data_IF_078630778432
#
_entry.id   IF_078630778432
#
_cell.length_a   1.000
_cell.length_b   1.000
_cell.length_c   1.000
_cell.angle_alpha   90.00
_cell.angle_beta   90.00
_cell.angle_gamma   90.00
#
_symmetry.space_group_name_H-M   'P 1'
#
loop_
_entity.id
_entity.type
_entity.pdbx_description
1 polymer ?
#
# COMPACT_ATOMS: atom_id res chain seq x y z
N UNK A 1 4.04 -4.46 -5.74
CA UNK A 1 3.34 -3.42 -6.20
C UNK A 1 1.93 -3.78 -6.73
N UNK A 2 1.25 -2.79 -6.03
CA UNK A 2 -0.38 -3.27 -5.82
C UNK A 2 -0.55 -2.89 -7.22
N UNK A 3 -2.00 -3.05 -7.72
CA UNK A 3 -2.44 -2.88 -9.26
C UNK A 3 -1.20 -2.70 -10.20
N UNK A 4 -0.41 -3.44 -10.32
CA UNK A 4 0.46 -3.59 -11.14
C UNK A 4 0.07 -3.30 -12.75
N UNK A 5 -1.04 -3.43 -13.31
CA UNK A 5 -0.86 -3.23 -14.70
C UNK A 5 -0.36 -3.95 -15.31
N UNK A 6 0.51 -3.28 -16.52
CA UNK A 6 1.78 -3.94 -17.20
C UNK A 6 2.97 -4.22 -16.60
N UNK A 7 3.10 -4.09 -15.28
CA UNK A 7 4.32 -3.99 -14.46
C UNK A 7 5.72 -2.87 -14.46
N UNK A 8 5.24 -1.86 -14.66
CA UNK A 8 6.02 -0.59 -15.30
C UNK A 8 6.62 -0.60 -14.00
N UNK A 9 6.40 -0.26 -12.85
CA UNK A 9 6.98 -0.22 -12.06
C UNK A 9 8.22 -1.25 -11.01
N UNK A 10 7.71 -2.83 -11.81
CA UNK A 10 8.90 -3.30 -11.36
C UNK A 10 9.86 -3.42 -12.11
N UNK A 11 9.44 -3.30 -13.87
CA UNK A 11 10.15 -3.23 -14.77
C UNK A 11 11.36 -2.31 -14.64
N UNK A 12 11.10 -0.94 -14.05
CA UNK A 12 11.88 -0.21 -13.71
C UNK A 12 12.93 -0.76 -12.19
N UNK A 13 12.26 -1.33 -11.48
CA UNK A 13 13.52 -1.84 -10.63
C UNK A 13 14.26 -2.96 -10.73
N UNK A 14 14.02 -3.34 -11.87
CA UNK A 14 15.17 -5.21 -11.67
C UNK A 14 16.37 -4.57 -12.45
N UNK A 15 16.38 -3.30 -13.46
CA UNK A 15 18.19 -2.78 -13.62
C UNK A 15 18.91 -2.00 -12.52
N UNK A 16 18.23 -2.06 -10.94
CA UNK A 16 18.45 -1.59 -10.01
C UNK A 16 18.94 -2.80 -8.95
N UNK A 17 18.75 -3.90 -9.44
CA UNK A 17 18.93 -5.23 -8.47
C UNK A 17 17.40 -5.14 -7.58
N UNK A 18 16.65 -4.74 -8.22
CA UNK A 18 15.22 -4.30 -7.05
C UNK A 18 14.24 -5.22 -7.73
N UNK A 19 13.86 -6.67 -6.88
CA UNK A 19 12.99 -7.75 -7.12
C UNK A 19 11.59 -7.03 -6.55
N UNK A 20 10.92 -6.37 -7.10
CA UNK A 20 9.05 -6.31 -7.12
C UNK A 20 8.20 -7.47 -6.87
N UNK A 21 7.59 -7.98 -6.07
CA UNK A 21 6.72 -8.89 -6.22
C UNK A 21 5.52 -7.93 -6.80
N UNK A 22 4.73 -8.05 -7.96
CA UNK A 22 3.15 -8.03 -8.35
C UNK A 22 2.22 -8.37 -8.03
N UNK A 23 1.30 -7.52 -7.57
CA UNK A 23 -0.02 -8.04 -7.33
C UNK A 23 -0.88 -7.43 -8.19
N UNK A 24 -1.59 -8.49 -9.04
CA UNK A 24 -2.83 -7.54 -9.82
C UNK A 24 -4.11 -8.29 -9.57
N UNK A 25 -5.25 -7.65 -9.43
CA UNK A 25 -6.30 -7.80 -9.37
C UNK A 25 -7.24 -8.40 -9.63
N UNK A 26 -8.33 -9.34 -9.83
CA UNK A 26 -9.28 -9.72 -10.44
C UNK A 26 -10.04 -9.13 -11.24
N UNK A 27 -9.67 -8.09 -11.82
CA UNK A 27 -10.26 -7.46 -12.95
C UNK A 27 -10.76 -7.43 -14.18
N UNK A 28 -11.40 -6.38 -15.19
CA UNK A 28 -11.22 -7.11 -16.73
C UNK A 28 -10.46 -6.59 -17.32
N UNK A 29 -9.50 -6.36 -16.31
CA UNK A 29 -8.07 -5.62 -17.20
C UNK A 29 -7.13 -7.25 -16.90
N UNK A 30 -7.62 -8.43 -17.86
CA UNK A 30 -7.23 -9.50 -18.05
C UNK A 30 -5.28 -9.53 -18.08
N UNK A 31 -4.85 -10.80 -17.85
CA UNK A 31 -3.21 -10.36 -18.57
C UNK A 31 -2.21 -9.99 -18.09
N UNK A 32 -2.74 -9.34 -16.82
CA UNK A 32 -1.68 -8.59 -16.06
C UNK A 32 -0.51 -9.38 -15.37
N UNK A 33 -0.64 -10.42 -15.21
CA UNK A 33 -0.14 -11.47 -14.83
C UNK A 33 0.84 -11.89 -15.56
N UNK A 34 0.18 -12.33 -16.59
CA UNK A 34 1.43 -13.12 -17.89
C UNK A 34 2.17 -11.94 -18.35
N UNK A 35 1.98 -10.27 -18.25
CA UNK A 35 2.56 -9.62 -19.17
C UNK A 35 3.93 -9.10 -18.23
N UNK A 36 3.78 -9.64 -16.52
CA UNK A 36 4.54 -9.07 -15.26
C UNK A 36 5.93 -10.31 -15.49
N UNK A 37 5.03 -11.53 -15.55
CA UNK A 37 5.91 -12.88 -15.85
C UNK A 37 6.86 -12.85 -16.94
N UNK A 38 6.10 -12.46 -18.07
CA UNK A 38 7.28 -12.57 -19.62
C UNK A 38 8.21 -11.55 -19.50
N UNK A 39 7.87 -10.58 -18.37
CA UNK A 39 9.32 -9.41 -17.84
C UNK A 39 9.89 -9.68 -16.75
N UNK A 40 10.37 -11.12 -16.63
CA UNK A 40 10.86 -11.51 -15.50
C UNK A 40 10.65 -10.81 -14.29
N UNK A 41 9.44 -10.39 -14.01
CA UNK A 41 8.75 -9.87 -12.95
C UNK A 41 8.00 -10.57 -12.05
N UNK A 42 8.44 -11.33 -10.60
CA UNK A 42 7.13 -12.61 -10.04
C UNK A 42 5.78 -11.16 -9.59
N UNK A 43 4.64 -12.14 -10.50
CA UNK A 43 3.61 -11.42 -9.89
C UNK A 43 2.54 -12.91 -9.61
N UNK A 44 1.25 -12.73 -8.48
CA UNK A 44 0.33 -13.39 -8.39
C UNK A 44 -0.85 -12.90 -8.48
N UNK A 45 -1.90 -13.04 -7.99
CA UNK A 45 -3.21 -12.38 -8.36
C UNK A 45 -3.71 -12.22 -6.89
N UNK A 46 -3.88 -11.36 -6.31
CA UNK A 46 -3.96 -10.39 -5.23
C UNK A 46 -5.25 -9.75 -4.89
N UNK A 47 -6.31 -10.08 -4.66
CA UNK A 47 -7.32 -9.55 -4.05
C UNK A 47 -7.95 -9.04 -2.79
N UNK A 48 -6.85 -8.30 -2.78
CA UNK A 48 -6.96 -7.76 -0.96
C UNK A 48 -8.12 -7.20 -0.68
N UNK A 49 -9.22 -6.60 -1.03
CA UNK A 49 -10.19 -6.35 -1.02
C UNK A 49 -11.05 -7.71 -0.38
N UNK A 50 -10.81 -8.95 -0.55
CA UNK A 50 -11.69 -9.77 -0.11
C UNK A 50 -10.56 -11.14 0.34
N UNK A 51 -9.40 -11.24 0.65
CA UNK A 51 -8.82 -12.38 0.30
C UNK A 51 -7.40 -11.72 1.13
N UNK A 52 -6.92 -12.13 2.25
CA UNK A 52 -5.69 -11.86 3.13
C UNK A 52 -4.54 -12.50 2.32
N UNK A 53 -3.35 -11.39 1.98
CA UNK A 53 -2.13 -11.95 1.20
C UNK A 53 -1.78 -13.01 1.77
N UNK A 54 -0.86 -14.06 0.76
CA UNK A 54 -0.42 -15.63 1.56
C UNK A 54 1.12 -14.84 2.35
N UNK A 55 1.31 -14.05 1.96
CA UNK A 55 2.76 -13.48 2.77
C UNK A 55 3.20 -13.46 3.86
N UNK A 56 4.05 -13.63 5.04
CA UNK A 56 4.14 -13.60 6.13
C UNK A 56 4.69 -12.17 6.67
N UNK A 57 4.13 -12.00 7.81
CA UNK A 57 4.73 -10.67 8.53
C UNK A 57 6.09 -10.48 8.31
N UNK A 58 6.32 -8.80 7.85
CA UNK A 58 7.45 -8.23 7.67
C UNK A 58 8.11 -8.77 6.42
N UNK A 59 7.47 -9.61 5.45
CA UNK A 59 8.03 -9.88 3.80
C UNK A 59 8.28 -8.45 3.34
N UNK A 60 7.96 -7.89 3.49
CA UNK A 60 8.63 -6.19 2.05
C UNK A 60 9.17 -5.09 2.73
N UNK A 61 10.01 -4.60 2.10
CA UNK A 61 10.71 -3.24 2.90
C UNK A 61 10.24 -2.18 2.34
N UNK A 62 8.90 -2.21 0.86
CA UNK A 62 8.15 -1.07 0.34
C UNK A 62 7.59 -1.92 -0.20
N UNK A 63 5.87 -0.86 -0.30
CA UNK A 63 5.06 -1.22 -0.99
C UNK A 63 4.57 -0.17 -2.06
N UNK A 64 3.80 -0.12 -2.56
CA UNK A 64 3.87 0.89 -4.23
C UNK A 64 2.56 0.49 -4.54
N UNK A 65 1.18 1.57 -4.81
CA UNK A 65 0.36 1.81 -5.12
C UNK A 65 0.11 2.58 -5.92
N UNK A 66 0.04 2.96 -7.01
CA UNK A 66 -0.43 3.93 -8.32
C UNK A 66 -1.73 3.77 -8.62
N UNK A 67 -2.88 4.25 -8.34
CA UNK A 67 -4.11 4.33 -8.59
C UNK A 67 -4.51 3.12 -8.83
N UNK A 68 -4.19 2.37 -8.09
CA UNK A 68 -4.27 0.73 -7.72
C UNK A 68 -5.88 0.30 -7.69
N UNK A 69 -7.37 1.58 -7.29
CA UNK A 69 -8.42 1.54 -7.12
C UNK A 69 -8.42 0.49 -6.17
N UNK A 70 -8.18 0.59 -4.95
CA UNK A 70 -8.21 -0.10 -3.47
C UNK A 70 -8.45 1.10 -2.73
N UNK A 71 -9.22 1.48 -2.33
CA UNK A 71 -10.26 1.64 -1.08
C UNK A 71 -9.99 1.59 0.37
N UNK A 72 -9.02 1.65 0.29
CA UNK A 72 -7.57 1.28 2.11
C UNK A 72 -8.63 2.28 3.54
N UNK A 73 -9.70 3.00 2.99
CA UNK A 73 -10.93 3.18 4.24
C UNK A 73 -11.77 2.15 4.69
N UNK A 74 -11.83 1.18 3.87
CA UNK A 74 -12.74 -0.30 3.59
C UNK A 74 -12.45 -1.22 5.37
N UNK A 75 -13.90 -1.46 6.09
CA UNK A 75 -13.62 -1.89 6.90
C UNK A 75 -13.04 -1.47 8.06
N UNK A 76 -13.10 -0.09 8.25
CA UNK A 76 -12.16 0.03 9.03
C UNK A 76 -10.50 0.14 8.89
N UNK A 77 -10.50 0.85 7.87
CA UNK A 77 -8.83 0.15 7.32
C UNK A 77 -7.97 -1.07 7.19
N UNK A 78 -9.06 -2.41 7.26
CA UNK A 78 -8.41 -3.58 7.74
C UNK A 78 -7.76 -3.66 6.47
N UNK A 79 -7.48 -3.14 5.12
CA UNK A 79 -6.64 -3.38 4.29
C UNK A 79 -4.76 -2.47 4.65
N UNK A 80 -5.11 -1.41 5.40
CA UNK A 80 -3.84 -0.55 5.84
C UNK A 80 -3.47 -1.55 6.72
N UNK A 81 -4.01 -2.27 7.50
CA UNK A 81 -3.67 -3.05 8.82
C UNK A 81 -2.47 -4.53 8.07
N UNK A 82 -3.36 -4.72 7.15
CA UNK A 82 -2.47 -6.04 6.17
C UNK A 82 -1.50 -5.49 5.14
N UNK A 83 -1.10 -4.46 5.18
CA UNK A 83 -0.30 -3.90 4.59
C UNK A 83 0.73 -3.50 5.27
N UNK A 84 0.57 -2.61 6.85
CA UNK A 84 1.13 -2.72 8.06
C UNK A 84 1.98 -4.53 8.48
N UNK A 85 1.24 -5.06 8.36
CA UNK A 85 1.55 -6.39 8.46
C UNK A 85 2.60 -7.27 7.69
N UNK A 86 2.42 -6.70 6.84
CA UNK A 86 3.20 -7.23 5.76
C UNK A 86 4.46 -6.47 5.75
N UNK A 87 4.39 -4.88 5.73
CA UNK A 87 5.63 -4.05 5.85
C UNK A 87 6.69 -4.50 7.13
N UNK A 88 8.03 -4.43 6.63
CA UNK A 88 9.17 -4.81 7.86
C UNK A 88 9.17 -3.32 8.37
N UNK A 89 9.36 -3.26 10.54
CA UNK A 89 9.69 -1.42 10.72
C UNK A 89 10.70 -1.04 10.27
N UNK A 90 10.11 0.25 9.62
CA UNK A 90 10.73 1.35 9.16
C UNK A 90 10.49 1.08 7.41
N UNK A 91 9.80 0.16 7.36
CA UNK A 91 9.23 -0.29 5.54
C UNK A 91 8.11 1.21 5.22
N UNK A 92 8.08 0.87 3.78
CA UNK A 92 7.53 2.13 3.40
C UNK A 92 6.79 1.93 2.52
N UNK A 93 5.68 3.11 2.51
CA UNK A 93 4.33 2.58 1.30
C UNK A 93 4.25 3.94 0.70
N UNK A 94 4.44 4.19 -0.64
CA UNK A 94 4.19 4.64 -2.00
C UNK A 94 3.13 4.93 -2.25
N UNK A 95 2.49 5.71 -2.29
CA UNK A 95 0.86 5.90 -2.92
C UNK A 95 0.62 7.24 -3.66
N UNK A 96 0.30 7.02 -4.66
CA UNK A 96 0.11 8.21 -5.91
C UNK A 96 -1.19 7.48 -6.64
N UNK A 97 -2.09 8.48 -6.50
CA UNK A 97 -3.65 8.66 -6.31
C UNK A 97 -4.29 9.88 -6.33
N UNK A 98 -5.44 10.76 -7.20
CA UNK A 98 -6.31 11.63 -6.70
C UNK A 98 -6.35 12.37 -5.54
N UNK A 99 -6.60 11.35 -4.53
CA UNK A 99 -6.57 11.71 -3.00
C UNK A 99 -5.57 12.17 -2.19
N UNK A 100 -4.62 11.77 -2.82
CA UNK A 100 -3.00 12.63 -2.17
C UNK A 100 -2.51 13.78 -2.66
N UNK A 101 -3.33 14.23 -3.89
CA UNK A 101 -3.06 15.52 -5.09
C UNK A 101 -3.89 16.12 -5.18
N UNK A 102 -5.38 15.93 -5.59
CA UNK A 102 -5.93 17.12 -5.46
C UNK A 102 -7.00 17.38 -4.70
N UNK A 103 -7.49 18.92 -4.85
CA UNK A 103 -7.75 19.76 -4.11
C UNK A 103 -9.39 20.04 -3.95
N UNK A 104 -9.69 19.31 -4.65
CA UNK A 104 -11.73 19.39 -4.71
C UNK A 104 -12.05 18.28 -2.91
N UNK A 105 -13.15 18.37 -2.88
CA UNK A 105 -14.02 18.34 -1.39
C UNK A 105 -14.24 16.73 -0.66
N UNK A 106 -13.99 16.32 -2.26
CA UNK A 106 -13.89 14.34 -1.96
C UNK A 106 -12.53 13.92 -1.67
N UNK A 107 -11.47 13.84 -2.33
CA UNK A 107 -10.49 13.78 -2.39
C UNK A 107 -9.68 14.45 -0.97
N UNK A 108 -10.17 15.66 -0.48
CA UNK A 108 -9.56 15.98 0.62
C UNK A 108 -10.16 15.12 1.81
N UNK A 109 -11.47 14.79 1.79
CA UNK A 109 -12.38 14.43 2.63
C UNK A 109 -11.72 12.62 2.93
N UNK A 110 -11.49 12.17 1.79
CA UNK A 110 -10.56 10.58 2.07
C UNK A 110 -9.49 10.55 1.92
N UNK A 111 -8.54 11.94 1.66
CA UNK A 111 -7.22 12.07 2.35
C UNK A 111 -6.94 11.94 3.58
N UNK A 112 -8.14 12.82 4.16
CA UNK A 112 -8.17 13.34 6.02
C UNK A 112 -8.00 12.19 6.17
N UNK A 113 -9.47 11.17 5.90
CA UNK A 113 -9.29 10.14 7.28
C UNK A 113 -8.32 9.39 6.80
N UNK A 114 -7.75 8.30 5.39
CA UNK A 114 -6.79 8.21 5.64
C UNK A 114 -5.86 8.74 6.32
N UNK A 115 -5.14 9.64 6.05
CA UNK A 115 -4.19 10.30 6.99
C UNK A 115 -4.28 10.28 8.50
N UNK A 116 -5.75 10.29 9.06
CA UNK A 116 -6.03 10.23 9.93
C UNK A 116 -5.65 8.41 10.32
N UNK A 117 -6.02 8.14 9.32
CA UNK A 117 -6.03 6.47 10.43
C UNK A 117 -4.48 6.18 9.96
N UNK A 118 -3.76 6.09 8.86
CA UNK A 118 -2.07 5.88 9.28
C UNK A 118 -1.04 6.70 10.46
N UNK A 119 -2.05 7.72 10.83
CA UNK A 119 -1.20 8.50 12.13
C UNK A 119 -1.62 7.63 13.44
N UNK A 120 -2.63 7.71 13.05
CA UNK A 120 -3.67 6.44 14.28
C UNK A 120 -2.68 4.60 14.09
N UNK A 121 -1.69 4.66 13.67
CA UNK A 121 -0.75 3.38 13.36
C UNK A 121 -0.08 3.85 13.27
N UNK A 122 0.71 5.26 13.51
CA UNK A 122 1.59 5.58 14.57
C UNK A 122 2.81 5.87 12.90
N UNK A 123 2.29 5.97 12.09
CA UNK A 123 3.42 5.82 10.09
C UNK A 123 3.78 7.49 10.09
N UNK A 124 4.56 7.95 9.58
CA UNK A 124 4.80 9.36 9.43
C UNK A 124 4.99 9.94 7.75
N UNK A 125 5.07 11.20 7.67
CA UNK A 125 5.20 11.38 6.18
C UNK A 125 6.53 11.19 5.85
N UNK A 126 7.40 10.41 5.15
CA UNK A 126 8.53 10.56 4.87
C UNK A 126 9.00 11.33 3.63
N UNK A 127 8.05 11.72 2.89
CA UNK A 127 8.35 12.54 1.91
C UNK A 127 6.66 12.81 0.88
N UNK A 128 6.51 13.98 0.67
CA UNK A 128 5.00 14.24 -0.25
C UNK A 128 5.60 15.40 -1.09
N UNK A 129 5.53 14.87 -2.47
CA UNK A 129 6.24 15.38 -4.05
C UNK A 129 5.10 15.26 -4.53
N UNK A 130 4.71 16.13 -5.38
CA UNK A 130 3.47 16.01 -6.69
C UNK A 130 2.41 15.57 -6.57
N UNK A 131 2.64 14.03 -7.35
CA UNK A 131 1.12 13.22 -7.24
C UNK A 131 1.58 11.71 -6.08
N UNK A 132 2.00 12.20 -4.79
CA UNK A 132 2.98 10.70 -4.17
C UNK A 132 3.12 11.25 -3.20
N UNK A 133 2.65 10.42 -2.16
CA UNK A 133 3.14 10.63 -0.57
C UNK A 133 3.55 8.84 -0.38
N UNK A 134 4.39 9.47 0.36
CA UNK A 134 5.24 7.97 0.87
C UNK A 134 5.07 8.41 1.95
N UNK A 135 4.48 7.22 3.37
CA UNK A 135 4.49 7.43 4.59
C UNK A 135 5.92 5.93 4.70
N UNK A 136 6.35 6.22 6.11
CA UNK A 136 7.14 5.74 7.03
C UNK A 136 6.46 4.86 8.20
N UNK A 137 6.67 3.36 8.11
CA UNK A 137 6.33 2.78 9.13
C UNK A 137 6.98 2.81 10.38
N UNK A 138 6.59 3.02 11.87
CA UNK A 138 7.52 2.59 12.74
C UNK A 138 8.62 1.40 12.63
N UNK A 139 9.43 1.80 13.45
CA UNK A 139 10.88 0.87 14.14
C UNK A 139 9.60 -0.20 15.02
N UNK A 140 9.00 0.40 16.01
CA UNK A 140 8.82 -0.41 17.37
C UNK A 140 6.81 -0.24 17.31
N UNK A 141 6.82 -1.03 17.83
CA UNK A 141 4.95 -0.96 18.18
C UNK A 141 4.29 -0.14 19.11
N UNK A 142 5.56 0.65 20.14
CA UNK A 142 5.71 1.33 21.43
C UNK A 142 4.86 2.21 21.46
N UNK A 143 4.05 3.11 20.22
CA UNK A 143 3.37 4.04 19.68
C UNK A 143 1.94 3.63 19.86
N UNK A 144 1.86 2.40 18.81
CA UNK A 144 0.62 1.86 18.53
C UNK A 144 -0.51 1.12 19.86
N UNK A 145 0.98 0.71 20.67
CA UNK A 145 0.26 -0.38 22.01
C UNK A 145 -0.07 1.26 22.90
N UNK A 146 0.21 2.15 22.99
CA UNK A 146 -0.34 3.36 23.99
C UNK A 146 -1.70 3.73 23.43
N UNK A 147 -1.99 3.65 22.59
CA UNK A 147 -3.60 4.33 22.07
C UNK A 147 -4.62 3.26 23.05
N UNK A 148 -5.85 4.56 23.34
CA UNK A 148 -6.82 4.49 24.23
C UNK A 148 -7.82 3.10 23.61
N UNK A 149 -7.89 2.17 24.18
CA UNK A 149 -8.50 1.10 24.08
C UNK A 149 -9.18 0.91 22.86
N UNK A 150 -10.87 2.20 22.90
CA UNK A 150 -11.27 1.91 21.68
C UNK A 150 -10.84 2.72 20.41
N UNK A 151 -9.13 2.82 20.26
CA UNK A 151 -8.98 3.21 18.92
C UNK A 151 -8.84 2.35 17.66
N UNK A 152 -9.29 3.39 16.32
CA UNK A 152 -9.35 2.28 15.25
C UNK A 152 -8.33 2.56 14.79
N UNK A 153 -7.63 1.67 14.00
CA UNK A 153 -7.94 0.56 14.20
C UNK A 153 -7.50 -0.37 15.26
N UNK A 154 -8.16 -1.59 15.86
CA UNK A 154 -8.40 -2.67 17.39
C UNK A 154 -6.74 -2.70 17.29
N UNK A 155 -6.34 -3.38 18.42
CA UNK A 155 -5.13 -4.05 18.53
C UNK A 155 -5.49 -5.36 18.38
#
# INVERSE_FOLDING_TARGET
DVGCGVASFGAYLLPLDIVAMSLAPNDVHQNQIQFALERGIPATLGVLGTMRLPYPSRSFEFAHCSRCRIDWLQRDGILLLELDRLLKPGGYFAYSSPEAYMKDAEDLQIWNAMSNLVKRMCWKIASKRDQTVIWVKPLTNSCYLKRAPDTKPPL
#
